data_IF_751057184175
#
_entry.id   IF_751057184175
#
_cell.length_a   1.000
_cell.length_b   1.000
_cell.length_c   1.000
_cell.angle_alpha   90.00
_cell.angle_beta   90.00
_cell.angle_gamma   90.00
#
_symmetry.space_group_name_H-M   'P 1'
#
loop_
_entity.id
_entity.type
_entity.pdbx_description
1 polymer ?
#
# COMPACT_ATOMS: atom_id res chain seq x y z
N UNK A 1 16.19 21.03 -1.14
CA UNK A 1 15.67 20.15 -0.85
C UNK A 1 14.50 19.31 -1.82
N UNK A 2 14.29 18.18 -2.47
CA UNK A 2 13.37 18.48 -3.67
C UNK A 2 12.57 16.71 -2.37
N UNK A 3 11.33 17.02 -2.51
CA UNK A 3 10.10 15.93 -1.82
C UNK A 3 10.21 15.07 -2.73
N UNK A 4 10.96 13.87 -2.46
CA UNK A 4 10.72 12.33 -2.88
C UNK A 4 9.44 11.94 -3.40
N UNK A 5 8.22 12.05 -4.28
CA UNK A 5 7.33 11.05 -4.13
C UNK A 5 7.36 9.99 -3.65
N UNK A 6 7.09 9.25 -2.55
CA UNK A 6 6.72 8.15 -2.38
C UNK A 6 5.58 7.52 -3.21
N UNK A 7 5.96 6.29 -4.33
CA UNK A 7 4.82 6.08 -4.93
C UNK A 7 4.14 4.83 -3.83
N UNK A 8 2.98 5.12 -3.59
CA UNK A 8 1.84 4.61 -2.40
C UNK A 8 0.32 4.10 -2.88
N UNK A 9 0.22 2.50 -2.99
CA UNK A 9 -0.51 1.71 -3.21
C UNK A 9 -1.64 1.19 -1.79
N UNK A 10 -3.08 1.52 -2.03
CA UNK A 10 -3.68 1.43 -0.85
C UNK A 10 -4.25 -0.76 -1.43
N UNK A 11 -3.95 -1.30 -0.20
CA UNK A 11 -4.09 -2.89 -0.61
C UNK A 11 -5.38 -3.28 0.26
N UNK A 12 -6.34 -3.86 -0.79
CA UNK A 12 -7.67 -4.44 -0.20
C UNK A 12 -7.96 -5.57 -0.40
N UNK A 13 -8.55 -6.40 0.75
CA UNK A 13 -8.95 -7.61 0.13
C UNK A 13 -10.48 -8.13 -0.06
N UNK A 14 -10.98 -8.44 -1.34
CA UNK A 14 -12.18 -8.87 -0.91
C UNK A 14 -12.64 -10.13 -0.15
N UNK A 15 -13.42 -10.27 0.39
CA UNK A 15 -14.24 -10.98 0.91
C UNK A 15 -14.87 -12.46 0.45
N UNK A 16 -15.06 -13.70 0.64
CA UNK A 16 -16.26 -13.99 -0.03
C UNK A 16 -17.79 -13.04 0.19
N UNK A 17 -17.47 -12.53 1.03
CA UNK A 17 -19.12 -11.84 0.82
C UNK A 17 -19.09 -10.71 -0.31
N UNK A 18 -18.18 -10.11 -0.98
CA UNK A 18 -17.81 -9.53 -1.54
C UNK A 18 -17.45 -8.24 -0.74
N UNK A 19 -17.37 -7.81 0.63
CA UNK A 19 -16.30 -7.03 1.39
C UNK A 19 -15.54 -6.86 1.11
N UNK A 20 -14.87 -5.64 0.63
CA UNK A 20 -13.43 -4.97 0.62
C UNK A 20 -13.18 -4.30 2.06
N UNK A 21 -12.31 -5.47 2.31
CA UNK A 21 -11.23 -4.96 3.40
C UNK A 21 -9.69 -4.29 3.08
N UNK A 22 -9.51 -3.39 4.15
CA UNK A 22 -8.11 -2.76 3.91
C UNK A 22 -7.26 -3.64 4.44
N UNK A 23 -5.98 -3.97 3.67
CA UNK A 23 -5.04 -4.66 4.32
C UNK A 23 -3.76 -3.60 4.91
N UNK A 24 -3.32 -2.97 4.13
CA UNK A 24 -2.40 -2.28 4.16
C UNK A 24 -1.72 -1.24 2.81
N UNK A 25 -0.62 -1.03 2.99
CA UNK A 25 -0.14 0.05 1.96
C UNK A 25 1.18 -0.60 1.47
N UNK A 26 1.63 -0.83 0.09
CA UNK A 26 2.54 -0.76 -0.66
C UNK A 26 3.18 0.59 -0.70
N UNK A 27 4.39 0.81 -0.60
CA UNK A 27 4.92 2.03 -0.25
C UNK A 27 6.55 1.53 -1.43
N UNK A 28 6.81 2.05 -2.34
CA UNK A 28 7.76 2.36 -3.33
C UNK A 28 8.87 3.59 -3.16
N UNK A 29 10.10 3.18 -2.84
CA UNK A 29 10.96 4.10 -2.92
C UNK A 29 12.34 3.71 -3.71
N UNK A 30 13.80 4.34 -3.76
CA UNK A 30 14.52 4.30 -4.39
C UNK A 30 15.58 2.83 -3.77
N UNK A 31 14.45 2.66 -2.65
CA UNK A 31 15.66 1.48 -1.95
C UNK A 31 14.71 0.15 -1.94
N UNK A 32 13.65 -0.17 -2.58
CA UNK A 32 12.76 -1.10 -2.65
C UNK A 32 11.41 -0.79 -2.46
N UNK A 33 10.93 -1.69 -1.98
CA UNK A 33 9.24 -1.96 -2.34
C UNK A 33 9.22 -2.64 -0.26
N UNK A 34 7.98 -2.02 0.19
CA UNK A 34 7.78 -2.03 1.43
C UNK A 34 6.14 -2.20 1.91
N UNK A 35 6.04 -3.40 2.91
CA UNK A 35 4.30 -3.22 2.50
C UNK A 35 4.11 -3.03 4.54
N UNK A 36 3.42 -2.00 4.54
CA UNK A 36 2.64 -1.62 5.97
C UNK A 36 0.94 -2.23 6.37
N UNK A 37 1.10 -3.57 6.90
CA UNK A 37 0.17 -3.77 7.55
C UNK A 37 -0.95 -2.79 8.34
N UNK A 38 -2.64 -2.82 8.07
CA UNK A 38 -3.18 -2.11 8.59
C UNK A 38 -3.53 -2.47 10.54
#
# INVERSE_FOLDING_TARGET
MAFKRIQRLNVTRTLSTGEQAAVGVLAQNHQGVFFQYA
#
